data_IF_127651514749
#
_entry.id   IF_127651514749
#
_cell.length_a   1.000
_cell.length_b   1.000
_cell.length_c   1.000
_cell.angle_alpha   90.00
_cell.angle_beta   90.00
_cell.angle_gamma   90.00
#
_symmetry.space_group_name_H-M   'P 1'
#
loop_
_entity.id
_entity.type
_entity.pdbx_description
1 polymer ?
#
# COMPACT_ATOMS: atom_id res chain seq x y z
N UNK A 1 -11.64 0.81 14.54
CA UNK A 1 -12.85 1.07 13.24
C UNK A 1 -11.83 1.06 12.18
N UNK A 2 -10.49 0.22 11.84
CA UNK A 2 -9.33 0.27 11.05
C UNK A 2 -9.58 -1.19 9.62
N UNK A 3 -9.72 -2.16 10.82
CA UNK A 3 -9.55 -3.33 10.15
C UNK A 3 -10.97 -3.68 8.85
N UNK A 4 -12.33 -3.01 8.64
CA UNK A 4 -13.33 -3.14 8.35
C UNK A 4 -13.04 -2.56 6.50
N UNK A 5 -12.36 -1.60 6.74
CA UNK A 5 -11.79 -0.55 5.28
C UNK A 5 -10.70 -1.20 4.64
N UNK A 6 -9.90 -2.43 5.67
CA UNK A 6 -8.76 -3.26 4.73
C UNK A 6 -9.57 -4.69 3.78
N UNK A 7 -10.45 -4.32 4.36
CA UNK A 7 -11.26 -5.59 3.95
C UNK A 7 -12.32 -5.31 2.34
N UNK A 8 -12.41 -4.08 2.55
CA UNK A 8 -12.86 -3.09 1.10
C UNK A 8 -11.78 -2.68 -0.14
N UNK A 9 -10.66 -2.95 0.23
CA UNK A 9 -9.80 -2.50 -0.68
C UNK A 9 -9.51 -3.62 -1.84
N UNK A 10 -10.17 -3.22 -2.89
CA UNK A 10 -10.16 -4.39 -4.11
C UNK A 10 -9.10 -4.73 -4.33
N UNK A 11 -9.63 -6.22 -4.13
CA UNK A 11 -8.63 -7.51 -4.77
C UNK A 11 -7.78 -6.74 -6.18
N UNK A 12 -6.43 -7.15 -6.75
CA UNK A 12 -6.20 -7.38 -7.66
C UNK A 12 -6.79 -7.91 -8.65
N UNK A 13 -7.45 -8.85 -8.31
CA UNK A 13 -8.16 -9.72 -9.62
C UNK A 13 -9.73 -9.24 -9.54
N UNK A 14 -10.40 -8.39 -8.58
CA UNK A 14 -11.34 -8.01 -8.58
C UNK A 14 -11.64 -6.96 -9.58
N UNK A 15 -10.55 -6.08 -9.55
CA UNK A 15 -9.94 -5.11 -10.31
C UNK A 15 -10.19 -4.97 -11.90
N UNK A 16 -9.10 -6.01 -11.96
CA UNK A 16 -9.13 -6.63 -13.41
C UNK A 16 -10.30 -7.21 -13.84
N UNK A 17 -10.90 -7.60 -13.09
CA UNK A 17 -12.35 -8.29 -13.70
C UNK A 17 -13.14 -7.48 -14.01
N UNK A 18 -13.30 -6.06 -13.23
CA UNK A 18 -14.17 -5.27 -13.39
C UNK A 18 -13.88 -3.89 -14.43
N UNK A 19 -12.63 -4.19 -14.89
CA UNK A 19 -12.22 -3.48 -15.96
C UNK A 19 -12.10 -4.36 -17.02
N UNK A 20 -12.13 -5.82 -17.06
CA UNK A 20 -12.64 -6.22 -18.08
C UNK A 20 -13.86 -6.65 -18.75
N UNK A 21 -14.65 -6.31 -17.58
CA UNK A 21 -16.56 -5.88 -17.72
C UNK A 21 -16.60 -4.49 -18.51
N UNK A 22 -16.02 -3.38 -17.86
CA UNK A 22 -15.86 -2.73 -18.31
C UNK A 22 -15.60 -2.42 -19.98
N UNK A 23 -14.61 -2.78 -20.13
CA UNK A 23 -13.85 -3.05 -21.69
C UNK A 23 -14.90 -3.94 -22.30
N UNK A 24 -15.63 -5.28 -22.26
CA UNK A 24 -16.69 -5.77 -22.86
C UNK A 24 -17.80 -4.93 -23.09
N UNK A 25 -18.21 -4.09 -22.01
CA UNK A 25 -19.79 -3.29 -22.07
C UNK A 25 -19.17 -1.90 -23.10
N UNK A 26 -17.95 -1.79 -22.63
CA UNK A 26 -17.64 -0.26 -23.83
C UNK A 26 -18.15 -1.16 -25.79
N UNK A 27 -16.85 -2.19 -25.91
CA UNK A 27 -17.15 -2.72 -27.02
C UNK A 27 -18.65 -3.72 -27.96
N UNK A 28 -19.30 -3.82 -26.86
CA UNK A 28 -20.91 -3.77 -26.86
C UNK A 28 -21.65 -2.51 -27.22
N UNK A 29 -21.33 -1.75 -26.46
CA UNK A 29 -22.00 -0.36 -26.92
C UNK A 29 -21.73 0.21 -28.24
N UNK A 30 -20.56 -0.11 -28.66
CA UNK A 30 -19.39 0.31 -30.30
C UNK A 30 -20.46 -0.85 -31.33
N UNK A 31 -20.27 -2.03 -30.80
CA UNK A 31 -21.41 -3.51 -32.17
C UNK A 31 -22.81 -2.48 -32.23
N UNK A 32 -23.67 -2.37 -30.66
CA UNK A 32 -25.26 -1.73 -31.16
C UNK A 32 -24.79 -0.46 -31.95
N UNK A 33 -24.33 0.57 -31.38
CA UNK A 33 -23.77 1.68 -32.44
C UNK A 33 -23.65 1.65 -34.13
N UNK A 34 -22.98 0.80 -34.11
CA UNK A 34 -22.81 0.07 -35.92
C UNK A 34 -24.05 -0.79 -36.14
N UNK A 35 -24.51 -1.13 -35.55
CA UNK A 35 -26.10 -1.85 -35.68
C UNK A 35 -27.15 -0.86 -35.39
N UNK A 36 -26.95 0.08 -34.91
CA UNK A 36 -27.93 1.56 -35.66
C UNK A 36 -28.91 0.99 -34.43
N UNK A 37 -28.98 0.27 -33.22
CA UNK A 37 -29.25 0.55 -31.67
C UNK A 37 -28.51 1.07 -30.88
N UNK A 38 -28.82 2.29 -31.43
CA UNK A 38 -28.27 3.85 -30.88
C UNK A 38 -28.90 3.50 -29.03
N UNK A 39 -29.94 3.00 -28.41
CA UNK A 39 -30.62 3.01 -27.08
C UNK A 39 -29.81 1.54 -26.08
N UNK A 40 -29.43 0.51 -26.45
CA UNK A 40 -28.54 -0.60 -26.43
C UNK A 40 -27.21 0.42 -26.00
N UNK A 41 -27.05 0.50 -27.49
CA UNK A 41 -25.57 1.53 -27.66
C UNK A 41 -25.21 2.77 -25.86
N UNK A 42 -26.37 3.16 -26.23
CA UNK A 42 -26.11 4.60 -24.58
C UNK A 42 -26.56 3.64 -23.46
N UNK A 43 -26.81 2.61 -23.45
CA UNK A 43 -26.82 1.94 -22.48
C UNK A 43 -25.43 1.44 -22.10
N UNK A 44 -25.14 0.30 -22.64
CA UNK A 44 -23.67 -0.28 -22.49
C UNK A 44 -22.22 0.42 -22.71
N UNK A 45 -22.51 1.89 -23.38
CA UNK A 45 -21.56 3.03 -22.66
C UNK A 45 -21.08 3.68 -21.40
N UNK A 46 -22.91 3.77 -21.13
CA UNK A 46 -23.04 4.45 -19.86
C UNK A 46 -22.50 3.86 -18.76
N UNK A 47 -22.47 2.12 -18.48
CA UNK A 47 -22.53 1.07 -17.63
C UNK A 47 -20.81 1.02 -18.18
N UNK A 48 -20.27 0.92 -19.12
CA UNK A 48 -18.88 0.88 -19.18
C UNK A 48 -18.16 2.21 -18.49
N UNK A 49 -18.46 2.92 -18.30
CA UNK A 49 -18.14 4.66 -17.72
C UNK A 49 -18.34 4.26 -15.96
N UNK A 50 -19.45 3.63 -15.47
CA UNK A 50 -20.14 3.79 -14.38
C UNK A 50 -18.82 2.37 -13.79
N UNK A 51 -18.89 1.46 -14.22
CA UNK A 51 -17.96 0.79 -13.83
C UNK A 51 -16.70 1.15 -14.07
N UNK A 52 -16.04 2.09 -14.55
CA UNK A 52 -14.70 2.39 -14.13
C UNK A 52 -14.79 3.73 -13.17
N UNK A 53 -15.58 4.43 -13.04
CA UNK A 53 -15.88 5.90 -12.21
C UNK A 53 -15.87 4.87 -10.73
N UNK A 54 -16.88 3.99 -10.74
CA UNK A 54 -17.17 2.68 -9.41
C UNK A 54 -15.41 2.26 -9.06
N UNK A 55 -14.77 1.82 -10.05
CA UNK A 55 -13.45 0.90 -9.04
C UNK A 55 -12.62 2.71 -9.13
N UNK A 56 -12.63 3.35 -9.67
CA UNK A 56 -11.66 4.50 -9.06
C UNK A 56 -12.17 5.22 -8.12
N UNK A 57 -13.61 5.58 -7.21
CA UNK A 57 -13.51 6.07 -6.66
C UNK A 57 -13.12 5.06 -5.53
N UNK A 58 -13.50 3.55 -5.29
CA UNK A 58 -13.17 2.82 -4.38
C UNK A 58 -11.73 2.60 -4.33
N UNK A 59 -10.92 2.82 -5.35
CA UNK A 59 -9.49 2.81 -5.42
C UNK A 59 -8.89 3.92 -4.55
N UNK A 60 -9.64 5.26 -4.63
CA UNK A 60 -9.35 6.67 -4.39
C UNK A 60 -9.59 6.51 -2.57
N UNK A 61 -10.78 5.72 -2.32
CA UNK A 61 -10.86 5.40 -0.97
C UNK A 61 -9.87 4.50 -0.36
N UNK A 62 -9.74 3.56 -0.96
CA UNK A 62 -8.56 2.58 -0.28
C UNK A 62 -7.91 3.03 -0.17
N UNK A 63 -6.82 4.33 -1.33
CA UNK A 63 -5.42 4.51 -1.02
C UNK A 63 -5.61 5.54 0.21
N UNK A 64 -6.42 6.49 0.61
CA UNK A 64 -6.85 7.47 1.56
C UNK A 64 -6.14 6.41 2.54
N UNK A 65 -7.52 5.25 2.89
CA UNK A 65 -7.23 4.95 4.00
C UNK A 65 -5.99 4.38 4.12
N UNK A 66 -5.44 3.64 3.37
CA UNK A 66 -4.02 3.01 3.69
C UNK A 66 -3.22 4.34 3.92
N UNK A 67 -3.24 5.51 3.38
CA UNK A 67 -2.57 6.52 4.00
C UNK A 67 -2.48 6.85 5.06
N UNK A 68 -3.52 7.43 5.67
CA UNK A 68 -4.24 7.76 7.38
C UNK A 68 -3.19 6.66 7.72
N UNK A 69 -3.31 4.90 7.60
CA UNK A 69 -2.70 4.05 8.61
C UNK A 69 -1.79 4.02 9.04
N UNK A 70 -0.83 4.35 7.53
CA UNK A 70 1.12 4.40 7.18
C UNK A 70 1.10 5.71 8.31
N UNK A 71 0.26 6.61 7.97
CA UNK A 71 0.80 8.07 9.00
C UNK A 71 1.06 8.12 10.16
N UNK A 72 -0.34 6.86 10.67
CA UNK A 72 -0.67 6.83 12.24
C UNK A 72 0.64 5.70 12.36
N UNK A 73 1.25 4.72 11.96
CA UNK A 73 2.26 3.78 12.06
C UNK A 73 3.79 4.73 12.12
N UNK A 74 3.77 5.30 11.12
CA UNK A 74 4.80 6.34 11.47
C UNK A 74 4.80 7.66 12.41
N UNK A 75 3.97 8.26 12.70
CA UNK A 75 3.72 8.92 13.95
C UNK A 75 4.15 8.20 15.49
N UNK A 76 3.32 6.54 15.37
CA UNK A 76 3.59 6.18 16.45
C UNK A 76 5.32 5.90 16.66
N UNK A 77 6.21 5.42 16.17
CA UNK A 77 7.23 4.89 15.27
C UNK A 77 8.30 6.04 15.86
N UNK A 78 7.92 7.29 15.36
CA UNK A 78 8.98 8.61 15.99
C UNK A 78 8.42 9.20 17.41
N UNK A 79 7.11 8.45 17.94
CA UNK A 79 7.44 8.72 19.27
C UNK A 79 7.88 7.51 20.09
N UNK A 80 8.00 6.36 19.75
CA UNK A 80 8.81 5.24 19.82
C UNK A 80 10.22 5.61 20.04
N UNK A 81 10.62 6.20 19.15
CA UNK A 81 12.08 6.71 18.63
C UNK A 81 12.68 7.45 19.69
N UNK A 82 11.50 8.48 19.42
CA UNK A 82 12.04 9.78 20.74
C UNK A 82 11.81 9.53 22.31
N UNK A 83 11.25 8.39 22.61
CA UNK A 83 11.11 7.82 24.02
C UNK A 83 12.20 7.43 24.13
N UNK A 84 12.71 6.06 23.27
CA UNK A 84 13.89 5.50 23.45
C UNK A 84 15.21 7.04 23.68
N UNK A 85 15.59 7.23 23.18
CA UNK A 85 16.67 8.36 23.35
C UNK A 85 16.13 9.62 23.86
N UNK A 86 15.04 9.43 24.77
CA UNK A 86 14.74 10.70 25.96
C UNK A 86 15.14 9.71 27.41
N UNK A 87 15.37 8.51 26.99
CA UNK A 87 15.18 7.56 28.68
C UNK A 87 16.25 8.19 29.22
N UNK A 88 16.80 8.61 30.52
CA UNK A 88 17.87 8.14 31.20
C UNK A 88 18.64 6.91 30.85
N UNK A 89 19.90 7.26 30.20
CA UNK A 89 20.58 5.70 30.67
C UNK A 89 19.89 5.04 31.99
N UNK A 90 19.50 3.32 32.09
CA UNK A 90 19.99 2.86 33.26
C UNK A 90 21.07 2.04 33.30
N UNK A 91 21.58 2.71 34.97
CA UNK A 91 22.25 1.65 34.95
C UNK A 91 22.47 0.09 35.05
N UNK A 92 23.32 -0.18 34.46
CA UNK A 92 23.45 -1.75 34.55
C UNK A 92 22.55 -2.98 34.39
N UNK A 93 22.23 -2.80 33.01
CA UNK A 93 22.23 -4.02 31.92
C UNK A 93 23.21 -4.34 30.97
N UNK A 94 23.53 -5.66 31.35
CA UNK A 94 24.59 -6.30 30.35
C UNK A 94 24.61 -5.74 28.94
N UNK A 95 25.89 -4.82 28.45
CA UNK A 95 25.96 -4.29 26.72
C UNK A 95 25.55 -5.50 25.89
N UNK A 96 25.98 -6.62 26.07
CA UNK A 96 25.30 -7.36 25.14
C UNK A 96 23.96 -7.88 24.92
N UNK A 97 23.03 -8.00 26.19
CA UNK A 97 22.04 -8.27 26.27
C UNK A 97 21.22 -7.08 25.45
N UNK A 98 21.84 -5.73 25.89
CA UNK A 98 21.18 -4.58 24.92
C UNK A 98 21.14 -4.74 23.24
N UNK A 99 22.23 -4.95 23.26
CA UNK A 99 23.11 -4.90 21.53
C UNK A 99 22.11 -6.14 20.89
N UNK A 100 21.97 -7.45 21.47
CA UNK A 100 21.16 -8.29 21.03
C UNK A 100 19.63 -8.14 20.94
N UNK A 101 19.54 -7.45 22.17
CA UNK A 101 17.69 -6.73 21.51
C UNK A 101 17.38 -5.76 20.59
N UNK A 102 18.82 -5.14 20.35
CA UNK A 102 18.63 -3.80 19.57
C UNK A 102 18.99 -4.52 18.01
N UNK A 103 19.78 -5.23 17.86
CA UNK A 103 19.92 -6.58 17.13
C UNK A 103 18.49 -6.91 16.02
N UNK A 104 17.97 -7.55 16.91
CA UNK A 104 16.51 -8.49 17.17
C UNK A 104 15.29 -7.56 16.73
N UNK A 105 15.25 -6.28 17.31
CA UNK A 105 14.72 -5.69 16.40
C UNK A 105 14.65 -4.91 15.41
N UNK A 106 16.02 -4.36 15.16
CA UNK A 106 16.31 -3.91 13.79
C UNK A 106 16.08 -5.26 12.91
N UNK A 107 16.17 -6.47 13.06
CA UNK A 107 15.91 -6.99 11.98
C UNK A 107 14.45 -7.66 11.65
N UNK A 108 13.39 -7.64 12.39
CA UNK A 108 12.53 -7.41 12.61
C UNK A 108 11.84 -6.21 11.71
N UNK A 109 12.42 -5.17 11.90
CA UNK A 109 11.84 -4.18 11.18
C UNK A 109 12.53 -3.88 10.02
N UNK A 110 13.88 -4.55 9.44
CA UNK A 110 14.14 -4.25 8.29
C UNK A 110 13.29 -5.69 7.19
N UNK A 111 12.97 -6.52 8.10
CA UNK A 111 11.81 -7.76 7.57
C UNK A 111 10.64 -7.12 6.94
N UNK A 112 9.88 -6.60 7.92
CA UNK A 112 8.89 -5.43 7.78
C UNK A 112 8.73 -4.35 6.62
N UNK A 113 10.39 -3.80 6.33
CA UNK A 113 10.76 -2.88 4.91
C UNK A 113 11.05 -3.35 3.97
N UNK A 114 11.49 -4.71 3.75
CA UNK A 114 11.46 -5.76 2.86
C UNK A 114 9.99 -6.23 2.40
N UNK A 115 9.44 -6.66 3.08
CA UNK A 115 8.11 -7.31 2.79
C UNK A 115 7.51 -5.94 2.23
N UNK A 116 7.25 -4.70 2.63
CA UNK A 116 6.35 -3.66 2.33
C UNK A 116 7.54 -2.74 1.16
N UNK A 117 8.66 -2.96 0.76
CA UNK A 117 9.41 -2.80 -0.79
C UNK A 117 8.72 -3.75 -1.70
N UNK A 118 8.44 -4.86 -1.46
CA UNK A 118 7.97 -6.18 -2.52
C UNK A 118 6.38 -5.61 -2.81
N UNK A 119 5.65 -4.68 -2.34
CA UNK A 119 4.70 -4.70 -3.16
C UNK A 119 4.44 -3.11 -3.77
N UNK A 120 5.88 -2.43 -3.56
CA UNK A 120 5.86 -1.07 -3.70
C UNK A 120 6.52 -1.57 -5.64
N UNK A 121 6.07 -0.99 -6.48
CA UNK A 121 6.35 -1.18 -8.07
C UNK A 121 7.93 -0.94 -8.26
N UNK A 122 8.54 -1.92 -9.19
CA UNK A 122 10.04 -1.29 -9.54
C UNK A 122 10.48 0.19 -9.41
N UNK A 123 9.97 0.78 -10.64
CA UNK A 123 9.62 2.02 -10.90
C UNK A 123 8.93 3.57 -10.36
N UNK A 124 9.01 2.88 -9.24
CA UNK A 124 7.99 4.00 -7.88
C UNK A 124 9.33 4.44 -7.79
N UNK A 125 8.62 6.16 -7.56
CA UNK A 125 9.80 7.36 -7.16
C UNK A 125 10.30 7.53 -5.98
N UNK A 126 9.44 6.67 -4.69
CA UNK A 126 9.89 6.66 -3.91
C UNK A 126 10.21 5.28 -3.52
N UNK A 127 10.83 3.84 -3.97
CA UNK A 127 11.62 2.99 -4.19
C UNK A 127 13.17 3.00 -3.64
N UNK A 128 13.62 4.12 -4.44
CA UNK A 128 15.23 4.19 -3.62
C UNK A 128 15.02 4.22 -2.51
N UNK A 129 14.58 5.77 -2.09
CA UNK A 129 14.53 5.84 -0.38
C UNK A 129 14.12 4.90 0.65
N UNK A 130 13.60 3.93 0.14
CA UNK A 130 13.15 2.32 1.18
C UNK A 130 14.77 1.57 0.93
N UNK A 131 14.69 1.48 -0.39
CA UNK A 131 16.32 0.83 -0.65
C UNK A 131 17.60 1.33 0.45
N UNK A 132 17.90 2.30 0.22
CA UNK A 132 18.81 3.00 0.90
C UNK A 132 18.46 3.04 2.87
N UNK A 133 17.25 3.31 3.27
CA UNK A 133 17.26 2.82 4.42
C UNK A 133 17.51 1.30 4.67
N UNK A 134 17.28 0.68 4.10
CA UNK A 134 17.24 -1.25 4.54
C UNK A 134 19.32 -1.03 4.00
N UNK A 135 19.62 -0.44 3.49
CA UNK A 135 21.48 -0.54 3.06
C UNK A 135 22.27 0.01 4.50
N UNK A 136 21.86 1.68 4.68
CA UNK A 136 21.79 1.54 5.95
C UNK A 136 22.01 1.15 7.26
N UNK A 137 20.75 0.06 7.39
CA UNK A 137 20.35 -0.84 8.32
C UNK A 137 21.30 -2.26 7.99
N UNK A 138 21.39 -2.65 6.57
CA UNK A 138 22.27 -3.73 7.11
C UNK A 138 23.83 -3.38 7.01
N UNK A 139 24.22 -1.67 6.99
CA UNK A 139 25.48 -1.29 7.56
C UNK A 139 25.83 -1.11 8.98
N UNK A 140 24.88 -1.06 9.62
CA UNK A 140 24.66 -0.98 11.38
C UNK A 140 24.65 -2.66 11.65
N UNK A 141 24.38 -3.42 11.20
CA UNK A 141 23.77 -4.10 11.65
C UNK A 141 25.12 -5.33 11.43
N UNK A 142 26.21 -4.72 10.14
CA UNK A 142 27.36 -5.44 10.16
C UNK A 142 28.54 -4.66 10.39
N UNK A 143 28.07 -3.80 11.62
CA UNK A 143 29.39 -3.18 12.52
C UNK A 143 29.06 -3.71 13.99
#
# INVERSE_FOLDING_TARGET
MNRLLLYLVPDKQASLLAGALSAIAFLLGLIDMASRDFESARIHLHLSVAIMAFLFVLRFVSLRATYRVAENAQAQLRRHIRAVNAAPRPRERTEAEKLAQEKAEMADLADQLKQALSHIAPDSPVRPKYEATLELMARIASR
#
